data_IF_387227853756
#
_entry.id   IF_387227853756
#
_cell.length_a   1.000
_cell.length_b   1.000
_cell.length_c   1.000
_cell.angle_alpha   90.00
_cell.angle_beta   90.00
_cell.angle_gamma   90.00
#
_symmetry.space_group_name_H-M   'P 1'
#
loop_
_entity.id
_entity.type
_entity.pdbx_description
1 polymer ?
#
# COMPACT_ATOMS: atom_id res chain seq x y z
N UNK A 1 -13.18 21.14 -6.66
CA UNK A 1 -13.24 20.60 -5.48
C UNK A 1 -13.37 19.35 -6.20
N UNK A 2 -12.59 18.39 -6.00
CA UNK A 2 -12.83 16.60 -5.90
C UNK A 2 -13.96 15.98 -5.97
N UNK A 3 -14.71 17.07 -4.86
CA UNK A 3 -16.17 16.11 -4.00
C UNK A 3 -17.51 16.22 -5.30
N UNK A 4 -16.89 17.09 -6.35
CA UNK A 4 -17.74 16.80 -7.83
C UNK A 4 -17.42 16.33 -8.87
N UNK A 5 -16.55 15.69 -8.94
CA UNK A 5 -15.67 14.96 -10.01
C UNK A 5 -16.49 13.66 -9.92
N UNK A 6 -17.00 12.58 -8.99
CA UNK A 6 -18.08 11.13 -9.16
C UNK A 6 -18.84 11.58 -9.69
N UNK A 7 -19.76 12.22 -9.62
CA UNK A 7 -21.15 13.03 -11.03
C UNK A 7 -20.94 12.66 -12.20
N UNK A 8 -19.72 13.59 -12.70
CA UNK A 8 -19.32 13.66 -13.73
C UNK A 8 -18.66 12.88 -14.45
N UNK A 9 -17.95 11.96 -13.71
CA UNK A 9 -17.00 10.76 -14.76
C UNK A 9 -18.09 10.17 -15.27
N UNK A 10 -19.36 9.91 -15.80
CA UNK A 10 -20.10 8.98 -16.58
C UNK A 10 -19.64 9.75 -17.59
N UNK A 11 -19.58 10.63 -17.93
CA UNK A 11 -19.31 11.47 -19.39
C UNK A 11 -17.84 11.64 -19.67
N UNK A 12 -16.95 11.69 -19.06
CA UNK A 12 -15.59 11.76 -19.66
C UNK A 12 -14.75 10.70 -20.57
N UNK A 13 -13.78 10.95 -21.69
CA UNK A 13 -13.08 9.93 -21.83
C UNK A 13 -12.09 9.70 -20.99
N UNK A 14 -11.19 7.85 -21.79
CA UNK A 14 -10.66 7.10 -20.66
C UNK A 14 -9.58 8.24 -20.12
N UNK A 15 -8.74 9.21 -21.55
CA UNK A 15 -7.85 9.87 -20.73
C UNK A 15 -8.16 11.16 -19.57
N UNK A 16 -9.27 11.41 -19.83
CA UNK A 16 -9.24 12.67 -18.58
C UNK A 16 -9.76 11.83 -17.69
N UNK A 17 -10.41 10.82 -17.35
CA UNK A 17 -10.52 10.16 -16.16
C UNK A 17 -9.55 9.80 -15.51
N UNK A 18 -7.89 9.14 -16.66
CA UNK A 18 -7.21 9.04 -15.88
C UNK A 18 -5.96 10.45 -15.58
N UNK A 19 -6.77 11.28 -15.77
CA UNK A 19 -6.04 12.60 -14.95
C UNK A 19 -6.49 13.21 -14.10
N UNK A 20 -7.76 12.50 -13.73
CA UNK A 20 -8.40 12.64 -12.37
C UNK A 20 -8.12 11.63 -11.34
N UNK A 21 -7.73 11.03 -11.38
CA UNK A 21 -7.39 10.00 -10.38
C UNK A 21 -6.64 10.71 -9.57
N UNK A 22 -5.73 11.25 -9.53
CA UNK A 22 -4.81 11.83 -8.51
C UNK A 22 -5.59 12.64 -7.45
N UNK A 23 -6.70 13.40 -8.10
CA UNK A 23 -8.00 13.63 -6.87
C UNK A 23 -8.59 12.58 -6.59
N UNK A 24 -9.29 11.70 -7.05
CA UNK A 24 -10.42 11.04 -6.55
C UNK A 24 -9.51 10.15 -5.29
N UNK A 25 -8.40 9.95 -5.67
CA UNK A 25 -7.88 8.88 -4.30
C UNK A 25 -7.63 9.45 -2.86
N UNK A 26 -7.54 11.04 -3.06
CA UNK A 26 -7.70 11.78 -1.89
C UNK A 26 -9.29 11.76 -1.65
N UNK A 27 -10.07 11.53 -2.17
CA UNK A 27 -11.45 11.63 -1.71
C UNK A 27 -11.74 10.53 -0.38
N UNK A 28 -12.78 10.64 0.78
CA UNK A 28 -13.07 9.75 1.55
C UNK A 28 -13.57 8.90 0.96
N UNK A 29 -13.80 7.67 1.95
CA UNK A 29 -13.81 6.12 1.17
C UNK A 29 -15.05 5.98 0.86
N UNK A 30 -16.17 6.69 1.33
CA UNK A 30 -17.79 6.72 0.54
C UNK A 30 -17.98 7.54 -0.69
N UNK A 31 -17.24 8.41 -0.78
CA UNK A 31 -16.61 8.87 -1.97
C UNK A 31 -16.10 8.64 -3.04
N UNK A 32 -14.79 7.53 -3.07
CA UNK A 32 -13.85 6.92 -3.60
C UNK A 32 -14.61 6.17 -3.71
N UNK A 33 -15.25 5.03 -2.91
CA UNK A 33 -16.03 3.65 -3.93
C UNK A 33 -17.08 4.00 -4.71
N UNK A 34 -17.71 5.12 -4.74
CA UNK A 34 -18.93 5.85 -5.33
C UNK A 34 -18.12 6.12 -6.98
N UNK A 35 -17.32 6.71 -6.34
CA UNK A 35 -16.46 7.29 -8.08
C UNK A 35 -15.96 5.63 -8.75
N UNK A 36 -15.36 4.77 -7.97
CA UNK A 36 -15.29 3.68 -8.62
C UNK A 36 -15.79 3.03 -9.26
N UNK A 37 -17.31 2.59 -8.38
CA UNK A 37 -18.80 1.95 -9.03
C UNK A 37 -18.59 2.76 -10.12
N UNK A 38 -18.59 4.09 -10.67
CA UNK A 38 -18.99 4.69 -11.99
C UNK A 38 -17.78 4.52 -12.92
N UNK A 39 -16.92 4.51 -12.47
CA UNK A 39 -15.57 3.84 -13.44
C UNK A 39 -15.66 2.41 -13.86
N UNK A 40 -15.91 1.64 -12.96
CA UNK A 40 -16.17 0.45 -13.10
C UNK A 40 -17.46 -0.47 -14.02
N UNK A 41 -18.65 0.20 -13.83
CA UNK A 41 -20.06 0.62 -14.14
C UNK A 41 -20.34 0.63 -15.76
N UNK A 42 -21.02 -0.73 -15.82
CA UNK A 42 -21.78 0.46 -17.91
C UNK A 42 -22.78 0.73 -17.34
N UNK A 43 -22.57 2.12 -18.45
CA UNK A 43 -23.78 3.26 -18.30
C UNK A 43 -24.49 3.62 -19.30
N UNK A 44 -25.99 3.21 -19.62
CA UNK A 44 -26.80 4.34 -20.39
C UNK A 44 -26.21 3.63 -22.32
N UNK A 45 -25.64 2.32 -21.89
CA UNK A 45 -25.30 1.93 -23.32
C UNK A 45 -23.80 1.74 -23.48
N UNK A 46 -23.11 2.94 -22.67
CA UNK A 46 -22.12 3.13 -23.13
C UNK A 46 -21.04 2.10 -22.32
N UNK A 47 -20.05 1.80 -22.45
CA UNK A 47 -19.04 0.43 -22.16
C UNK A 47 -18.22 1.17 -20.51
N UNK A 48 -17.92 0.31 -20.04
CA UNK A 48 -16.91 0.41 -18.48
C UNK A 48 -15.75 1.11 -19.05
N UNK A 49 -15.58 2.36 -18.06
CA UNK A 49 -14.33 3.48 -18.75
C UNK A 49 -12.89 2.46 -18.36
N UNK A 50 -13.08 1.35 -17.23
CA UNK A 50 -11.83 0.80 -16.97
C UNK A 50 -12.59 -0.73 -16.54
N UNK A 51 -11.47 -1.60 -17.26
CA UNK A 51 -11.46 -2.90 -16.40
C UNK A 51 -11.10 -3.25 -14.54
N UNK A 52 -11.46 -3.56 -14.13
CA UNK A 52 -10.85 -3.14 -12.23
C UNK A 52 -9.43 -3.80 -12.33
N UNK A 53 -9.11 -4.42 -13.10
CA UNK A 53 -6.93 -4.54 -13.68
C UNK A 53 -6.76 -3.21 -14.33
N UNK A 54 -7.15 -1.98 -14.62
CA UNK A 54 -6.58 -1.38 -15.76
C UNK A 54 -7.05 -0.29 -14.54
N UNK A 55 -8.31 -0.14 -13.66
CA UNK A 55 -8.32 1.01 -12.90
C UNK A 55 -7.10 0.91 -11.72
N UNK A 56 -6.74 -0.11 -11.38
CA UNK A 56 -5.52 -0.76 -10.55
C UNK A 56 -4.46 -0.54 -10.66
N UNK A 57 -4.01 -0.74 -11.90
CA UNK A 57 -2.90 -0.46 -12.55
C UNK A 57 -2.66 1.52 -12.64
N UNK A 58 -4.08 1.66 -13.23
CA UNK A 58 -3.83 3.09 -13.53
C UNK A 58 -3.86 4.14 -11.92
N UNK A 59 -3.97 3.66 -10.98
CA UNK A 59 -3.92 4.09 -9.43
C UNK A 59 -2.36 3.67 -9.20
N UNK A 60 -1.34 2.70 -9.48
CA UNK A 60 -0.22 2.50 -9.12
C UNK A 60 0.65 2.99 -9.84
N UNK A 61 -0.16 4.11 -10.81
CA UNK A 61 1.02 5.00 -11.79
C UNK A 61 0.49 6.62 -11.54
N UNK A 62 0.35 6.84 -10.33
CA UNK A 62 -0.17 8.21 -9.75
C UNK A 62 1.05 8.42 -9.44
N UNK A 63 1.81 9.76 -9.81
CA UNK A 63 2.32 10.37 -9.29
C UNK A 63 2.40 10.63 -8.05
N UNK A 64 3.47 10.24 -6.85
CA UNK A 64 3.61 10.86 -5.94
C UNK A 64 4.45 12.17 -5.77
N UNK A 65 3.93 12.98 -5.78
CA UNK A 65 5.49 14.23 -5.92
C UNK A 65 4.66 15.17 -4.45
N UNK A 66 6.23 15.61 -4.24
CA UNK A 66 5.95 17.04 -3.15
C UNK A 66 5.91 18.28 -3.54
N UNK A 67 5.54 18.43 -4.62
CA UNK A 67 4.76 19.83 -5.74
C UNK A 67 3.93 20.16 -5.40
N UNK A 68 3.75 21.48 -5.98
CA UNK A 68 3.30 22.51 -5.37
C UNK A 68 1.43 21.91 -5.72
N UNK A 69 1.00 21.21 -6.97
CA UNK A 69 -0.28 20.76 -7.00
C UNK A 69 -0.52 19.64 -6.32
N UNK A 70 -2.20 19.66 -6.02
CA UNK A 70 -2.90 18.94 -5.17
C UNK A 70 -2.35 17.95 -5.48
N UNK A 71 -1.16 16.79 -5.11
CA UNK A 71 -0.75 15.82 -5.52
C UNK A 71 -1.05 14.89 -3.92
N UNK A 72 -1.74 13.57 -4.05
CA UNK A 72 -2.12 12.40 -3.32
C UNK A 72 -0.85 12.20 -2.54
N UNK A 73 -0.94 11.76 -0.90
CA UNK A 73 0.04 11.11 -0.12
C UNK A 73 0.29 9.78 -0.46
N UNK A 74 1.08 9.31 -0.08
CA UNK A 74 1.56 8.08 -0.55
C UNK A 74 0.58 7.25 0.57
N UNK A 75 0.19 7.36 1.53
CA UNK A 75 -0.86 7.21 2.62
C UNK A 75 -1.89 6.96 2.09
N UNK A 76 -2.62 8.01 1.33
CA UNK A 76 -3.44 8.13 0.56
C UNK A 76 -4.38 7.22 -0.74
N UNK A 77 -2.88 7.06 -1.57
CA UNK A 77 -2.70 6.61 -2.33
C UNK A 77 -2.40 4.20 -1.97
N UNK A 78 -1.84 4.42 -0.82
CA UNK A 78 -2.11 3.38 -0.29
C UNK A 78 -3.62 2.81 -0.02
N UNK A 79 -4.12 3.63 0.64
CA UNK A 79 -5.54 4.15 1.20
C UNK A 79 -6.97 3.43 0.35
N UNK A 80 -6.37 3.87 -0.94
CA UNK A 80 -7.25 3.69 -2.35
C UNK A 80 -7.02 2.17 -2.87
N UNK A 81 -5.79 2.10 -2.69
CA UNK A 81 -5.19 0.45 -3.27
C UNK A 81 -5.86 -0.72 -2.22
N UNK A 82 -5.58 -0.30 -0.91
CA UNK A 82 -6.90 -1.23 -0.11
C UNK A 82 -8.10 -1.11 0.18
N UNK A 83 -8.40 -0.22 -0.83
CA UNK A 83 -10.18 0.10 -0.65
C UNK A 83 -10.56 -0.75 -1.88
N UNK A 84 -9.85 -0.41 -2.97
CA UNK A 84 -9.92 -1.47 -3.98
C UNK A 84 -9.87 -3.21 -3.60
N UNK A 85 -8.37 -3.49 -3.33
CA UNK A 85 -8.75 -4.62 -2.07
C UNK A 85 -9.47 -5.91 -1.54
N UNK A 86 -10.09 -4.73 -0.89
CA UNK A 86 -11.24 -4.79 -0.13
C UNK A 86 -12.87 -5.47 -0.63
N UNK A 87 -12.55 -4.75 -1.57
CA UNK A 87 -13.71 -4.41 -2.64
C UNK A 87 -13.74 -5.81 -3.86
N UNK A 88 -14.47 -7.06 -3.19
CA UNK A 88 -14.32 -8.04 -3.80
C UNK A 88 -14.93 -8.28 -5.07
N UNK A 89 -16.43 -7.56 -4.87
CA UNK A 89 -17.54 -7.39 -6.08
C UNK A 89 -16.55 -6.69 -7.38
N UNK A 90 -15.53 -6.15 -7.36
CA UNK A 90 -15.01 -5.69 -8.63
C UNK A 90 -13.67 -6.53 -8.61
N UNK A 91 -13.09 -6.46 -7.40
CA UNK A 91 -11.60 -6.77 -7.07
C UNK A 91 -11.52 -8.38 -6.95
N UNK A 92 -12.23 -9.00 -7.86
CA UNK A 92 -12.05 -11.05 -7.44
C UNK A 92 -10.70 -11.19 -8.09
N UNK A 93 -10.67 -12.99 -7.95
CA UNK A 93 -9.31 -13.42 -8.32
C UNK A 93 -8.59 -13.23 -9.30
N UNK A 94 -9.51 -12.87 -10.57
CA UNK A 94 -9.20 -12.62 -12.15
C UNK A 94 -8.38 -11.21 -12.60
N UNK A 95 -9.35 -10.71 -11.79
CA UNK A 95 -8.81 -8.77 -12.13
C UNK A 95 -7.50 -8.70 -10.93
N UNK A 96 -7.62 -9.22 -9.79
CA UNK A 96 -6.16 -8.99 -9.04
C UNK A 96 -4.76 -9.92 -9.79
N UNK A 97 -5.52 -10.91 -10.12
CA UNK A 97 -3.96 -11.83 -10.84
C UNK A 97 -3.56 -11.30 -12.39
N UNK A 98 -4.23 -10.42 -12.87
CA UNK A 98 -4.54 -9.57 -14.10
C UNK A 98 -3.66 -8.08 -13.88
N UNK A 99 -4.15 -7.42 -12.50
CA UNK A 99 -3.13 -6.31 -11.99
C UNK A 99 -2.05 -7.02 -12.01
N UNK A 100 -1.58 -7.84 -11.43
CA UNK A 100 -0.37 -8.22 -10.94
C UNK A 100 0.45 -8.40 -11.88
N UNK A 101 -0.17 -8.91 -13.19
CA UNK A 101 0.82 -9.79 -14.35
C UNK A 101 0.93 -8.26 -15.12
N UNK A 102 0.16 -7.51 -15.25
CA UNK A 102 0.21 -6.08 -16.16
C UNK A 102 1.46 -5.14 -15.28
N UNK A 103 1.07 -4.95 -13.98
CA UNK A 103 2.14 -4.10 -13.15
C UNK A 103 3.80 -5.01 -13.47
N UNK A 104 3.95 -6.57 -13.55
CA UNK A 104 5.02 -7.01 -13.82
C UNK A 104 5.66 -6.80 -15.07
N UNK A 105 5.04 -6.18 -15.77
CA UNK A 105 5.48 -6.14 -17.31
C UNK A 105 5.91 -4.54 -17.41
N UNK A 106 5.72 -4.12 -16.78
CA UNK A 106 6.31 -2.54 -16.39
C UNK A 106 7.94 -2.06 -16.50
N UNK A 107 8.40 -1.32 -17.08
CA UNK A 107 9.84 -1.31 -16.33
C UNK A 107 9.92 0.49 -16.03
N UNK A 108 10.26 0.72 -15.25
CA UNK A 108 10.59 -0.06 -14.19
C UNK A 108 9.42 -0.56 -13.42
N UNK A 109 9.70 -1.10 -12.14
CA UNK A 109 8.36 -1.83 -11.37
C UNK A 109 7.61 -0.83 -10.89
N UNK A 110 6.74 -0.72 -10.39
CA UNK A 110 5.82 0.50 -9.82
C UNK A 110 5.79 0.38 -8.31
N UNK A 111 6.08 1.60 -8.34
CA UNK A 111 6.68 1.53 -6.48
C UNK A 111 6.01 1.04 -5.38
N UNK A 112 4.69 1.10 -5.65
CA UNK A 112 4.10 -0.19 -4.69
C UNK A 112 3.66 -1.17 -4.50
N UNK A 113 4.80 -1.67 -6.15
CA UNK A 113 4.17 -3.26 -6.38
C UNK A 113 4.16 -4.59 -5.13
N UNK A 114 5.47 -4.30 -4.57
CA UNK A 114 5.64 -5.26 -3.33
C UNK A 114 4.83 -4.93 -2.47
N UNK A 115 4.40 -3.82 -1.74
CA UNK A 115 3.29 -3.76 -0.89
C UNK A 115 2.70 -4.03 -1.19
N UNK A 116 1.74 -3.93 -2.54
CA UNK A 116 0.32 -4.60 -2.96
C UNK A 116 0.46 -5.89 -2.89
N UNK A 117 1.55 -6.93 -3.48
CA UNK A 117 1.65 -8.11 -3.53
C UNK A 117 1.68 -8.58 -2.19
N UNK A 118 2.22 -7.76 -0.74
CA UNK A 118 2.29 -8.44 0.12
C UNK A 118 0.44 -8.49 0.82
N UNK A 119 -0.05 -7.60 0.29
CA UNK A 119 -1.64 -7.18 1.03
C UNK A 119 -2.58 -7.95 -0.07
N UNK A 120 -2.51 -8.35 -0.95
CA UNK A 120 -2.91 -9.30 -1.68
C UNK A 120 -3.04 -10.68 -1.30
N UNK A 121 -1.67 -10.96 -0.86
CA UNK A 121 -1.01 -12.07 -0.26
C UNK A 121 -2.31 -12.71 1.28
N UNK A 122 -2.71 -11.39 2.23
CA UNK A 122 -3.32 -11.51 3.01
C UNK A 122 -5.05 -11.57 2.75
N UNK A 123 -5.19 -10.40 1.94
CA UNK A 123 -6.57 -10.31 1.46
C UNK A 123 -6.92 -11.53 0.64
N UNK A 124 -6.11 -12.02 0.11
CA UNK A 124 -6.86 -13.11 -1.67
C UNK A 124 -5.94 -14.03 -1.27
N UNK A 125 -5.90 -15.00 0.09
CA UNK A 125 -4.81 -16.24 0.32
C UNK A 125 -5.37 -17.37 -0.88
N UNK A 126 -6.37 -17.06 -1.52
CA UNK A 126 -6.72 -18.01 -2.65
C UNK A 126 -5.82 -18.11 -3.96
N UNK A 127 -5.31 -16.76 -4.13
CA UNK A 127 -4.10 -16.49 -5.57
C UNK A 127 -2.72 -17.29 -4.46
N UNK A 128 -2.85 -17.69 -3.67
CA UNK A 128 -1.26 -18.12 -2.99
C UNK A 128 0.05 -18.54 -4.02
N UNK A 129 -0.66 -19.61 -4.50
CA UNK A 129 0.11 -20.56 -6.05
C UNK A 129 0.27 -19.42 -6.84
N UNK A 130 -0.62 -18.71 -6.89
CA UNK A 130 -0.21 -17.42 -8.76
C UNK A 130 1.02 -16.43 -7.67
N UNK A 131 0.55 -15.64 -6.64
CA UNK A 131 1.37 -15.45 -6.24
C UNK A 131 2.85 -15.80 -5.81
N UNK A 132 3.18 -17.02 -5.25
CA UNK A 132 4.64 -17.74 -5.59
C UNK A 132 5.51 -18.06 -6.59
N UNK A 133 4.29 -18.09 -8.06
CA UNK A 133 4.42 -18.02 -9.14
C UNK A 133 5.50 -16.78 -9.73
N UNK A 134 5.01 -15.65 -9.26
CA UNK A 134 5.08 -14.31 -9.94
C UNK A 134 6.11 -14.19 -9.13
N UNK A 135 6.23 -14.27 -7.90
CA UNK A 135 7.73 -13.81 -7.31
C UNK A 135 8.82 -14.81 -8.05
N UNK A 136 8.73 -16.00 -8.26
CA UNK A 136 9.75 -16.60 -8.89
C UNK A 136 10.30 -15.73 -10.16
N UNK A 137 9.29 -15.43 -11.07
CA UNK A 137 9.80 -14.36 -12.22
C UNK A 137 9.77 -13.28 -11.98
N UNK A 138 9.73 -12.75 -10.78
CA UNK A 138 9.95 -10.99 -10.65
C UNK A 138 11.15 -10.93 -9.77
N UNK A 139 12.01 -12.08 -9.52
CA UNK A 139 13.21 -12.42 -8.67
C UNK A 139 14.47 -11.52 -9.12
N UNK A 140 14.40 -11.53 -10.46
CA UNK A 140 15.93 -10.60 -11.14
C UNK A 140 15.34 -8.91 -11.05
N UNK A 141 14.40 -9.10 -11.02
CA UNK A 141 13.47 -7.50 -11.23
C UNK A 141 13.50 -7.21 -9.88
N UNK A 142 13.44 -7.70 -8.78
CA UNK A 142 13.26 -6.98 -7.44
C UNK A 142 14.66 -7.15 -6.78
N UNK A 143 15.69 -7.62 -7.21
CA UNK A 143 16.80 -7.50 -6.88
C UNK A 143 17.54 -6.14 -6.71
N UNK A 144 17.55 -5.58 -7.65
CA UNK A 144 18.55 -4.63 -8.25
C UNK A 144 17.74 -3.18 -7.45
N UNK A 145 16.20 -3.37 -6.58
CA UNK A 145 15.81 -2.77 -6.17
C UNK A 145 15.48 -3.01 -4.65
N UNK A 146 16.16 -2.09 -3.81
CA UNK A 146 16.22 -2.15 -2.49
C UNK A 146 14.76 -2.39 -1.84
N UNK A 147 14.09 -1.75 -2.35
CA UNK A 147 12.01 -1.32 -2.01
C UNK A 147 11.44 -2.51 -2.11
N UNK A 148 11.80 -2.77 -3.09
CA UNK A 148 11.07 -3.92 -3.74
C UNK A 148 11.47 -5.49 -3.40
N UNK A 149 13.21 -5.71 -3.15
CA UNK A 149 13.57 -6.72 -2.21
C UNK A 149 13.14 -6.99 -0.99
N UNK A 150 13.55 -5.66 -0.44
CA UNK A 150 12.56 -5.51 1.24
C UNK A 150 10.78 -6.40 1.24
N UNK A 151 10.16 -6.00 0.23
CA UNK A 151 8.93 -6.53 -0.04
C UNK A 151 8.78 -7.50 -0.25
N UNK A 152 9.43 -8.60 -1.58
CA UNK A 152 9.90 -9.34 -1.68
C UNK A 152 10.24 -10.82 -0.38
N UNK A 153 11.25 -10.28 0.25
CA UNK A 153 11.35 -11.23 1.81
C UNK A 153 10.36 -11.17 2.80
N UNK A 154 10.01 -9.62 2.54
CA UNK A 154 8.79 -9.61 3.45
C UNK A 154 7.52 -10.59 2.83
N UNK A 155 7.14 -10.86 1.84
CA UNK A 155 5.98 -11.66 1.37
C UNK A 155 6.45 -13.25 1.36
N UNK A 156 7.64 -13.31 1.30
CA UNK A 156 8.22 -14.69 1.52
C UNK A 156 8.10 -15.57 3.03
N UNK A 157 8.33 -14.09 3.78
CA UNK A 157 8.28 -14.57 5.35
C UNK A 157 6.34 -14.47 5.71
N UNK A 158 6.03 -14.40 5.48
CA UNK A 158 4.17 -14.66 5.35
C UNK A 158 4.16 -15.61 4.96
N UNK A 159 3.90 -15.87 3.24
CA UNK A 159 4.14 -16.75 3.28
C UNK A 159 4.87 -18.38 3.35
N UNK A 160 5.55 -18.39 4.14
CA UNK A 160 6.47 -19.53 4.68
C UNK A 160 5.05 -20.52 5.37
N UNK A 161 5.36 -22.05 5.45
CA UNK A 161 6.41 -22.64 4.71
C UNK A 161 6.03 -22.98 3.15
N UNK A 162 4.95 -22.38 3.17
CA UNK A 162 4.97 -22.23 0.94
C UNK A 162 5.83 -21.41 0.11
N UNK A 163 6.56 -20.58 0.56
CA UNK A 163 7.63 -19.86 0.28
C UNK A 163 8.72 -21.00 0.00
N UNK A 164 8.99 -21.78 1.00
CA UNK A 164 10.62 -22.61 1.07
C UNK A 164 11.19 -22.62 -0.09
N UNK A 165 10.59 -23.32 -1.19
CA UNK A 165 10.94 -23.90 -2.28
C UNK A 165 11.88 -22.78 -3.10
N UNK A 166 10.94 -21.85 -3.17
CA UNK A 166 11.47 -20.47 -3.52
C UNK A 166 12.48 -19.52 -3.37
N UNK A 167 12.19 -19.65 -1.77
CA UNK A 167 13.73 -19.23 -1.05
C UNK A 167 14.50 -20.37 -1.36
N UNK A 168 14.67 -21.64 -1.68
CA UNK A 168 16.20 -22.23 -1.81
C UNK A 168 16.66 -22.19 -2.89
N UNK A 169 15.61 -22.15 -3.99
CA UNK A 169 15.45 -21.52 -6.00
C UNK A 169 17.11 -20.54 -6.18
N UNK A 170 16.99 -19.55 -4.67
CA UNK A 170 17.67 -18.36 -5.02
C UNK A 170 18.77 -18.81 -4.89
N UNK A 171 19.97 -17.63 -6.06
CA UNK A 171 21.31 -17.43 -5.95
C UNK A 171 21.99 -17.46 -4.59
N UNK A 172 23.30 -17.77 -4.45
CA UNK A 172 23.80 -18.02 -3.21
C UNK A 172 23.91 -16.95 -2.51
N UNK A 173 24.12 -15.47 -3.19
CA UNK A 173 24.08 -14.24 -3.08
C UNK A 173 22.91 -13.66 -2.41
N UNK A 174 22.02 -13.71 -3.28
CA UNK A 174 20.32 -13.62 -2.95
C UNK A 174 19.77 -14.12 -1.96
N UNK A 175 20.03 -15.56 -1.68
CA UNK A 175 19.28 -16.39 -0.38
C UNK A 175 20.25 -15.70 1.06
N UNK A 176 21.58 -15.43 0.49
CA UNK A 176 22.29 -14.74 2.03
C UNK A 176 22.02 -13.35 2.69
N UNK A 177 21.12 -13.12 1.65
CA UNK A 177 20.73 -11.17 1.58
C UNK A 177 19.65 -11.67 2.50
N UNK A 178 18.48 -12.79 1.40
CA UNK A 178 17.42 -12.63 2.43
C UNK A 178 17.52 -13.45 3.89
N UNK A 179 18.24 -14.00 3.84
CA UNK A 179 18.67 -14.97 4.88
C UNK A 179 18.89 -13.72 6.09
N UNK A 180 19.71 -13.02 5.85
CA UNK A 180 19.82 -11.81 7.27
C UNK A 180 18.71 -10.85 7.82
N UNK A 181 18.04 -10.84 6.88
CA UNK A 181 16.46 -10.38 6.97
C UNK A 181 15.25 -11.31 7.58
N UNK A 182 15.44 -12.87 7.70
CA UNK A 182 15.01 -13.63 8.20
C UNK A 182 14.54 -13.83 9.42
N UNK A 183 13.60 -14.29 10.42
CA UNK A 183 13.95 -14.42 11.58
C UNK A 183 14.76 -16.02 12.10
N UNK A 184 15.49 -15.82 13.27
CA UNK A 184 15.74 -17.26 13.39
C UNK A 184 15.04 -18.87 13.07
N UNK A 185 13.55 -18.81 13.82
CA UNK A 185 13.00 -19.48 13.58
C UNK A 185 12.58 -19.90 12.10
N UNK A 186 12.46 -19.02 11.48
CA UNK A 186 12.25 -19.41 10.28
C UNK A 186 13.23 -20.05 9.02
N UNK A 187 14.54 -19.45 10.13
CA UNK A 187 15.60 -20.04 9.27
C UNK A 187 16.05 -21.23 9.25
N UNK A 188 15.61 -21.73 10.75
CA UNK A 188 15.59 -23.50 11.39
C UNK A 188 14.32 -24.31 10.50
N UNK A 189 13.40 -23.77 9.97
CA UNK A 189 12.15 -24.42 9.71
C UNK A 189 12.76 -24.34 7.82
N UNK A 190 13.39 -23.64 7.09
CA UNK A 190 14.27 -23.39 5.71
C UNK A 190 15.22 -25.17 6.15
N UNK A 191 16.21 -24.62 7.09
CA UNK A 191 17.18 -25.82 6.91
C UNK A 191 15.97 -27.29 6.97
N UNK A 192 15.28 -27.07 8.09
CA UNK A 192 14.47 -28.15 7.87
C UNK A 192 13.80 -28.92 6.64
N UNK A 193 13.23 -28.05 5.71
CA UNK A 193 13.20 -28.05 4.79
C UNK A 193 13.77 -28.77 3.67
N UNK A 194 15.14 -28.24 3.47
CA UNK A 194 15.88 -28.30 2.66
C UNK A 194 16.98 -29.68 3.12
N UNK A 195 16.87 -30.39 3.99
CA UNK A 195 17.42 -31.93 4.58
C UNK A 195 16.36 -32.61 4.31
N UNK A 196 15.03 -32.13 4.02
CA UNK A 196 13.79 -33.09 4.08
C UNK A 196 13.61 -33.92 3.53
N UNK A 197 12.65 -34.90 3.07
CA UNK A 197 12.38 -35.93 1.56
C UNK A 197 11.90 -35.50 0.98
N UNK A 198 10.86 -33.96 1.45
CA UNK A 198 10.11 -33.35 0.54
C UNK A 198 10.83 -32.43 -0.12
N UNK A 199 11.98 -32.52 -0.32
CA UNK A 199 12.80 -31.17 -1.19
C UNK A 199 13.26 -31.86 -2.44
N UNK A 200 12.74 -31.96 -3.35
CA UNK A 200 13.17 -31.85 -4.74
C UNK A 200 14.03 -31.57 -5.41
N UNK A 201 15.23 -30.23 -4.28
CA UNK A 201 16.05 -29.98 -5.16
C UNK A 201 17.48 -30.86 -5.12
N UNK A 202 18.15 -30.57 -6.08
CA UNK A 202 19.56 -31.42 -6.43
C UNK A 202 20.29 -31.11 -4.86
N UNK A 203 20.97 -32.33 -4.47
CA UNK A 203 22.01 -32.32 -3.02
C UNK A 203 23.05 -31.08 -3.24
N UNK A 204 23.26 -30.78 -4.06
CA UNK A 204 24.17 -29.48 -3.91
C UNK A 204 23.91 -27.90 -3.57
N UNK A 205 22.49 -27.83 -4.24
CA UNK A 205 21.53 -27.15 -4.01
C UNK A 205 20.93 -26.93 -2.57
N UNK A 206 20.82 -28.04 -1.78
CA UNK A 206 20.51 -28.61 -0.30
C UNK A 206 21.31 -28.32 0.12
N UNK A 207 22.41 -28.21 0.44
CA UNK A 207 23.54 -27.99 1.08
C UNK A 207 23.98 -27.39 0.89
N UNK A 208 24.25 -26.21 -0.12
CA UNK A 208 24.32 -24.66 -0.11
C UNK A 208 23.23 -23.92 0.73
N UNK A 209 22.12 -24.35 0.85
CA UNK A 209 20.67 -23.99 1.74
C UNK A 209 21.01 -24.31 2.88
N UNK A 210 21.40 -25.16 3.33
CA UNK A 210 22.15 -25.50 5.01
C UNK A 210 23.05 -24.55 5.02
N UNK A 211 24.13 -24.39 4.14
CA UNK A 211 25.73 -23.32 4.87
C UNK A 211 25.41 -21.92 4.65
N UNK A 212 24.57 -21.71 4.03
CA UNK A 212 23.82 -20.03 4.00
C UNK A 212 22.59 -19.81 5.18
N UNK A 213 22.50 -20.78 5.46
CA UNK A 213 21.09 -20.75 6.69
C UNK A 213 22.09 -20.64 8.39
N UNK A 214 22.76 -21.75 7.99
CA UNK A 214 23.94 -22.06 9.11
C UNK A 214 24.96 -20.34 9.50
N UNK A 215 25.48 -20.03 8.68
CA UNK A 215 26.36 -18.69 8.59
C UNK A 215 25.28 -17.70 9.34
N UNK A 216 24.05 -17.47 8.39
CA UNK A 216 22.99 -16.44 9.33
C UNK A 216 22.58 -16.75 10.80
N UNK A 217 22.47 -17.94 10.89
CA UNK A 217 21.92 -18.53 12.17
C UNK A 217 22.37 -18.47 13.41
N UNK A 218 23.81 -18.34 12.98
CA UNK A 218 25.33 -18.04 13.79
C UNK A 218 25.73 -17.09 14.11
N UNK A 219 25.05 -16.00 13.26
CA UNK A 219 25.35 -14.66 13.66
C UNK A 219 24.57 -13.78 14.51
N UNK A 220 24.56 -13.31 15.88
CA UNK A 220 24.02 -12.55 16.77
C UNK A 220 22.73 -11.81 16.24
N UNK A 221 21.38 -12.11 16.77
CA UNK A 221 20.84 -10.81 16.04
C UNK A 221 21.18 -9.60 15.97
N UNK A 222 21.23 -8.55 14.66
CA UNK A 222 21.12 -7.19 15.07
C UNK A 222 20.31 -6.11 15.66
N UNK A 223 20.87 -5.57 16.48
CA UNK A 223 20.08 -5.00 17.65
C UNK A 223 18.69 -4.16 16.74
N UNK A 224 17.66 -4.73 17.50
CA UNK A 224 16.45 -3.71 16.59
C UNK A 224 16.50 -2.09 16.93
N UNK A 225 16.57 -1.53 15.81
CA UNK A 225 16.58 -0.06 15.58
C UNK A 225 15.57 0.31 16.64
N UNK A 226 16.10 0.70 18.20
CA UNK A 226 14.92 1.10 19.47
C UNK A 226 14.03 2.26 18.60
N UNK A 227 13.19 2.12 18.79
CA UNK A 227 12.23 3.20 18.78
C UNK A 227 12.37 4.94 19.69
N UNK A 228 12.97 4.82 20.69
CA UNK A 228 13.99 5.73 20.97
C UNK A 228 13.97 6.82 20.19
N UNK A 229 14.86 6.65 18.69
CA UNK A 229 14.96 7.78 18.21
C UNK A 229 13.73 8.70 17.40
N UNK A 230 13.02 8.36 17.67
CA UNK A 230 11.84 9.07 16.71
C UNK A 230 10.95 9.89 17.63
N UNK A 231 11.33 10.21 19.00
CA UNK A 231 10.44 10.88 20.02
C UNK A 231 11.32 12.25 20.16
N UNK A 232 12.27 12.78 19.10
CA UNK A 232 12.80 14.01 19.15
C UNK A 232 12.24 15.02 18.21
N UNK A 233 11.39 14.94 17.58
CA UNK A 233 10.88 15.41 16.77
C UNK A 233 9.58 16.37 16.91
N UNK A 234 8.62 16.85 17.98
CA UNK A 234 7.48 17.08 18.11
C UNK A 234 7.56 18.69 18.31
N UNK A 235 7.56 20.07 18.07
CA UNK A 235 7.04 20.64 18.70
C UNK A 235 6.05 21.03 19.47
N UNK A 236 6.19 21.63 20.76
CA UNK A 236 5.26 21.54 21.66
C UNK A 236 3.99 22.06 21.33
N UNK A 237 2.64 21.90 21.48
CA UNK A 237 1.61 22.55 21.63
C UNK A 237 1.87 23.48 22.83
N UNK A 238 2.07 24.97 22.68
CA UNK A 238 1.70 26.00 24.14
C UNK A 238 0.33 26.22 23.91
N UNK A 239 -0.68 25.47 25.00
CA UNK A 239 -1.79 26.65 25.50
C UNK A 239 -1.43 27.99 26.51
N UNK A 240 -1.63 28.44 26.81
CA UNK A 240 -1.41 29.38 27.88
C UNK A 240 -2.62 30.23 27.33
N UNK A 241 -4.08 30.40 28.27
CA UNK A 241 -3.99 30.99 29.26
C UNK A 241 -4.55 32.23 29.62
N UNK A 242 -6.24 32.54 30.14
CA UNK A 242 -6.45 33.87 30.04
C UNK A 242 -6.12 34.62 30.88
N UNK A 243 -5.99 36.04 31.37
CA UNK A 243 -6.13 36.86 32.58
C UNK A 243 -7.30 37.52 32.48
N UNK A 244 -8.12 37.54 33.63
CA UNK A 244 -9.05 38.52 33.83
C UNK A 244 -8.71 39.79 34.60
N UNK A 245 -9.01 40.78 34.49
CA UNK A 245 -9.53 41.39 35.36
C UNK A 245 -9.55 43.05 34.68
N UNK A 246 -10.64 43.85 34.98
CA UNK A 246 -11.00 44.32 36.53
C UNK A 246 -12.11 45.82 36.03
N UNK A 247 -13.11 45.79 36.63
CA UNK A 247 -14.52 46.75 36.80
C UNK A 247 -14.06 48.55 37.06
N UNK A 248 -14.78 49.20 36.65
CA UNK A 248 -15.95 50.00 37.38
C UNK A 248 -16.80 51.51 36.31
N UNK A 249 -18.04 50.94 36.71
CA UNK A 249 -18.65 52.04 36.76
C UNK A 249 -18.75 53.98 35.88
N UNK A 250 -20.32 53.71 35.56
CA UNK A 250 -20.41 55.10 35.48
C UNK A 250 -21.99 55.14 34.99
N UNK A 251 -22.97 55.77 35.96
CA UNK A 251 -24.16 55.96 35.73
C UNK A 251 -24.75 56.86 34.73
N UNK A 252 -25.91 56.53 34.45
CA UNK A 252 -27.34 57.68 33.54
C UNK A 252 -28.02 57.11 32.64
N UNK A 253 -29.03 57.17 33.35
CA UNK A 253 -30.24 57.65 33.36
C UNK A 253 -31.19 57.22 32.51
N UNK A 254 -32.25 57.09 32.21
CA UNK A 254 -33.97 57.11 32.33
C UNK A 254 -34.51 57.87 30.94
N UNK A 255 -35.63 57.43 30.24
CA UNK A 255 -36.91 57.94 30.08
C UNK A 255 -36.90 57.78 28.37
N UNK A 256 -37.77 56.85 27.77
CA UNK A 256 -39.06 56.88 27.69
C UNK A 256 -39.70 57.65 25.91
N UNK A 257 -40.22 56.27 25.59
CA UNK A 257 -40.78 57.48 24.18
C UNK A 257 -41.83 55.97 23.15
N UNK A 258 -42.26 55.82 23.39
CA UNK A 258 -43.66 55.08 22.74
C UNK A 258 -44.31 55.32 21.32
N UNK A 259 -44.92 55.04 20.42
CA UNK A 259 -45.73 55.39 19.35
C UNK A 259 -45.79 57.02 18.49
N UNK A 260 -45.49 57.02 17.33
CA UNK A 260 -47.04 57.11 16.93
C UNK A 260 -46.66 56.88 15.09
N UNK A 261 -47.81 57.20 14.43
CA UNK A 261 -47.93 56.54 12.84
C UNK A 261 -47.57 57.33 11.85
N UNK A 262 -47.83 57.41 10.64
CA UNK A 262 -48.70 58.47 9.50
C UNK A 262 -46.77 58.76 9.00
N UNK A 263 -47.19 58.13 7.40
CA UNK A 263 -47.64 58.36 6.75
C UNK A 263 -47.31 57.46 5.03
#
# INVERSE_FOLDING_TARGET
DARFLPPALGGLPREDAVSFLPQLVTLESRAFLAALSRLLERRQGREALFTPAQLLVAIHGIEISAGPSPTPSLDQVKAAIQACLNNRRYFGKEALALTLENMKQMTPLPKLFMWTVICMSRTASELGPFILGLLREITPKVWGAREQWQGFVMCCKLMAPASFPLLAELSPEMLAAAAKRLPRPLLLNLKAFATGERCQLAEMQRRRVVEVVDAAAAKPPAPKPTAEAAAAAAPAATTAAATTSGATEGSGVVDNGTDDEVE
#
